data_IF_535609199454
#
_entry.id   IF_535609199454
#
_cell.length_a   1.000
_cell.length_b   1.000
_cell.length_c   1.000
_cell.angle_alpha   90.00
_cell.angle_beta   90.00
_cell.angle_gamma   90.00
#
_symmetry.space_group_name_H-M   'P 1'
#
loop_
_entity.id
_entity.type
_entity.pdbx_description
1 polymer ?
#
# COMPACT_ATOMS: atom_id res chain seq x y z
N UNK A 1 -32.10 23.38 -26.57
CA UNK A 1 -32.95 23.78 -27.32
C UNK A 1 -31.80 23.44 -28.50
N UNK A 2 -31.71 22.06 -28.85
CA UNK A 2 -31.92 21.70 -30.55
C UNK A 2 -30.96 21.96 -31.30
N UNK A 3 -30.28 21.58 -32.11
CA UNK A 3 -30.60 20.22 -32.22
C UNK A 3 -29.51 19.60 -33.09
N UNK A 4 -29.82 18.46 -33.36
CA UNK A 4 -28.85 17.21 -33.91
C UNK A 4 -29.10 17.28 -35.83
N UNK A 5 -28.00 17.16 -36.28
CA UNK A 5 -28.63 16.75 -38.21
C UNK A 5 -27.80 15.51 -38.24
N UNK A 6 -28.39 14.36 -38.19
CA UNK A 6 -28.17 13.11 -39.13
C UNK A 6 -28.49 13.13 -40.51
N UNK A 7 -28.03 13.07 -41.78
CA UNK A 7 -27.68 11.21 -42.00
C UNK A 7 -26.36 11.70 -43.26
N UNK A 8 -26.03 10.93 -43.77
CA UNK A 8 -25.90 9.44 -44.36
C UNK A 8 -24.64 8.89 -44.89
N UNK A 9 -24.88 7.20 -44.44
CA UNK A 9 -24.41 6.45 -45.93
C UNK A 9 -22.62 6.31 -46.08
N UNK A 10 -21.91 5.39 -45.79
CA UNK A 10 -21.18 4.30 -46.39
C UNK A 10 -20.06 4.74 -47.57
N UNK A 11 -18.82 4.16 -47.81
CA UNK A 11 -18.44 2.94 -46.64
C UNK A 11 -17.13 2.98 -47.72
N UNK A 12 -15.71 3.26 -46.48
CA UNK A 12 -14.54 2.14 -46.84
C UNK A 12 -13.34 2.34 -45.55
N UNK A 13 -14.18 1.19 -45.14
CA UNK A 13 -13.04 0.41 -44.25
C UNK A 13 -12.52 -0.97 -44.65
N UNK A 14 -11.49 -1.26 -45.56
CA UNK A 14 -11.38 -2.38 -46.44
C UNK A 14 -9.50 -2.23 -46.53
N UNK A 15 -8.68 -2.02 -45.55
CA UNK A 15 -7.69 -2.72 -45.58
C UNK A 15 -7.25 -4.26 -45.38
N UNK A 16 -7.34 -4.50 -45.59
CA UNK A 16 -6.36 -6.05 -45.43
C UNK A 16 -6.66 -6.73 -44.57
N UNK A 17 -7.52 -8.03 -44.27
CA UNK A 17 -7.92 -9.79 -43.70
C UNK A 17 -6.34 -10.04 -44.89
N UNK A 18 -5.65 -11.11 -43.93
CA UNK A 18 -4.66 -11.65 -44.32
C UNK A 18 -4.42 -13.43 -43.49
N UNK A 19 -4.75 -13.58 -43.44
CA UNK A 19 -4.59 -15.51 -43.01
C UNK A 19 -4.73 -15.81 -41.97
N UNK A 20 -5.46 -16.25 -41.34
CA UNK A 20 -6.00 -17.40 -40.61
C UNK A 20 -5.08 -18.85 -40.81
N UNK A 21 -4.13 -18.94 -39.58
CA UNK A 21 -3.31 -20.37 -39.42
C UNK A 21 -3.56 -20.63 -37.71
N UNK A 22 -4.27 -21.34 -37.77
CA UNK A 22 -4.57 -22.37 -36.32
C UNK A 22 -3.24 -23.17 -36.28
N UNK A 23 -2.73 -23.07 -34.79
CA UNK A 23 -1.68 -23.67 -34.58
C UNK A 23 -1.50 -23.16 -33.07
N UNK A 24 -2.05 -24.13 -31.78
CA UNK A 24 -1.62 -24.61 -30.81
C UNK A 24 -0.17 -24.39 -30.37
N UNK A 25 0.25 -23.54 -29.45
CA UNK A 25 1.23 -23.79 -28.75
C UNK A 25 1.05 -23.08 -26.98
N UNK A 26 0.88 -23.63 -26.61
CA UNK A 26 1.08 -23.61 -24.83
C UNK A 26 2.66 -22.64 -24.64
N UNK A 27 2.49 -21.66 -24.87
CA UNK A 27 3.47 -20.53 -24.10
C UNK A 27 3.35 -20.21 -22.96
N UNK A 28 3.96 -20.99 -22.11
CA UNK A 28 4.58 -20.82 -20.87
C UNK A 28 5.27 -19.87 -20.30
N UNK A 29 4.69 -18.79 -20.38
CA UNK A 29 5.92 -17.71 -19.71
C UNK A 29 6.73 -17.96 -18.70
N UNK A 30 7.88 -18.16 -19.62
CA UNK A 30 9.11 -18.61 -19.12
C UNK A 30 9.56 -17.55 -17.98
N UNK A 31 8.99 -17.70 -17.04
CA UNK A 31 9.78 -16.39 -15.48
C UNK A 31 11.36 -17.21 -15.62
N UNK A 32 11.89 -16.33 -16.33
CA UNK A 32 13.51 -16.44 -15.88
C UNK A 32 14.06 -16.78 -14.35
N UNK A 33 14.89 -17.72 -14.21
CA UNK A 33 15.35 -17.45 -12.76
C UNK A 33 15.40 -15.97 -12.18
N UNK A 34 14.76 -15.90 -10.84
CA UNK A 34 14.68 -15.12 -10.02
C UNK A 34 16.24 -14.29 -10.39
N UNK A 35 16.04 -13.21 -10.28
CA UNK A 35 17.48 -12.49 -10.40
C UNK A 35 18.23 -12.53 -8.85
N UNK A 36 19.59 -13.39 -8.92
CA UNK A 36 20.50 -13.66 -7.57
C UNK A 36 19.67 -12.86 -6.55
N UNK A 37 19.73 -13.38 -5.73
CA UNK A 37 19.11 -12.46 -4.35
C UNK A 37 19.82 -11.63 -3.95
N UNK A 38 20.07 -10.01 -4.92
CA UNK A 38 20.34 -9.11 -3.95
C UNK A 38 19.15 -8.48 -2.53
N UNK A 39 20.20 -8.85 -1.40
CA UNK A 39 19.26 -9.19 0.01
C UNK A 39 19.10 -7.39 -0.49
N UNK A 40 17.83 -6.45 -0.41
CA UNK A 40 18.00 -5.39 -0.56
C UNK A 40 17.76 -4.57 0.55
N UNK A 41 19.12 -3.94 0.56
CA UNK A 41 19.82 -3.15 1.98
C UNK A 41 18.59 -2.07 2.05
N UNK A 42 18.07 -2.59 3.33
CA UNK A 42 17.58 -1.82 3.83
C UNK A 42 17.24 0.07 3.92
N UNK A 43 16.09 0.65 3.35
CA UNK A 43 15.82 2.11 3.20
C UNK A 43 15.17 2.36 4.81
N UNK A 44 16.12 3.72 5.10
CA UNK A 44 14.66 4.54 6.17
C UNK A 44 14.60 5.55 5.99
N UNK A 45 13.94 5.92 6.66
CA UNK A 45 13.67 7.66 6.49
C UNK A 45 13.45 8.11 7.70
N UNK A 46 14.43 9.13 8.27
CA UNK A 46 14.51 9.71 9.21
C UNK A 46 14.04 10.82 9.68
N UNK A 47 13.90 11.49 8.16
CA UNK A 47 12.64 12.93 8.49
C UNK A 47 12.28 12.46 7.03
N UNK A 48 11.14 13.46 6.53
CA UNK A 48 10.11 13.62 5.62
C UNK A 48 11.48 14.14 4.59
N UNK A 49 11.65 13.03 3.31
CA UNK A 49 12.51 13.43 2.02
C UNK A 49 13.67 13.22 2.42
N UNK A 50 14.00 12.40 3.44
CA UNK A 50 15.59 11.71 3.78
C UNK A 50 15.62 10.52 3.59
N UNK A 51 16.55 10.23 2.98
CA UNK A 51 16.16 8.19 2.89
C UNK A 51 17.97 8.37 2.72
N UNK A 52 18.15 7.25 4.03
CA UNK A 52 19.60 6.51 4.34
C UNK A 52 19.37 4.90 4.54
N UNK A 53 20.26 4.66 4.57
CA UNK A 53 21.06 2.90 4.16
C UNK A 53 21.50 3.00 6.14
N UNK A 54 21.08 1.83 6.56
CA UNK A 54 21.41 1.59 8.11
C UNK A 54 23.27 1.88 9.01
N UNK A 55 24.00 1.77 7.56
CA UNK A 55 25.25 2.23 8.01
C UNK A 55 25.60 4.03 7.77
N UNK A 56 24.50 4.69 7.44
CA UNK A 56 24.47 6.30 7.42
C UNK A 56 24.04 6.69 8.47
N UNK A 57 22.93 6.34 9.57
CA UNK A 57 22.47 6.77 10.37
C UNK A 57 23.12 7.33 11.60
N UNK A 58 22.54 8.02 12.42
CA UNK A 58 23.23 8.00 13.54
C UNK A 58 23.17 7.49 14.74
N UNK A 59 23.31 7.21 15.57
CA UNK A 59 23.02 6.42 16.86
C UNK A 59 21.39 6.41 17.21
N UNK A 60 21.26 8.11 17.25
CA UNK A 60 19.64 8.97 18.07
C UNK A 60 19.07 8.41 16.71
N UNK A 61 19.59 8.35 15.35
CA UNK A 61 18.27 7.83 14.25
C UNK A 61 18.13 6.79 14.47
N UNK A 62 18.96 5.71 14.59
CA UNK A 62 18.98 4.06 14.72
C UNK A 62 17.89 3.92 16.03
N UNK A 63 17.99 4.55 17.10
CA UNK A 63 17.04 4.56 18.16
C UNK A 63 16.05 4.78 17.91
N UNK A 64 15.65 5.98 17.40
CA UNK A 64 14.33 6.39 16.96
C UNK A 64 13.32 5.05 16.09
N UNK A 65 14.41 5.00 14.79
CA UNK A 65 13.74 3.99 13.96
C UNK A 65 13.66 2.87 14.72
N UNK A 66 14.16 2.46 15.43
CA UNK A 66 14.25 1.12 16.73
C UNK A 66 12.99 0.87 17.25
N UNK A 67 12.86 2.28 17.82
CA UNK A 67 11.41 2.52 19.07
C UNK A 67 9.77 2.54 18.13
N UNK A 68 10.14 2.97 16.79
CA UNK A 68 9.21 3.41 16.02
C UNK A 68 9.26 1.40 15.10
N UNK A 69 9.85 1.08 14.85
CA UNK A 69 9.69 -0.57 14.32
C UNK A 69 8.82 -1.29 15.75
N UNK A 70 9.68 -1.03 16.75
CA UNK A 70 8.76 -1.82 18.29
C UNK A 70 7.77 -1.24 18.46
N UNK A 71 7.53 -0.31 18.37
CA UNK A 71 5.56 0.48 18.42
C UNK A 71 4.62 -0.18 17.54
N UNK A 72 4.95 -0.30 16.43
CA UNK A 72 4.53 -0.83 14.46
C UNK A 72 4.17 -2.65 15.22
N UNK A 73 5.34 -3.20 15.65
CA UNK A 73 4.79 -4.30 15.90
C UNK A 73 3.65 -4.55 16.85
N UNK A 74 3.78 -3.76 18.04
CA UNK A 74 2.60 -4.08 18.95
C UNK A 74 1.30 -3.18 18.92
N UNK A 75 1.40 -2.53 17.78
CA UNK A 75 -0.03 -2.62 17.61
C UNK A 75 -0.57 -3.26 17.29
N UNK A 76 -2.61 -3.73 17.96
CA UNK A 76 -2.69 -4.39 17.73
C UNK A 76 -3.50 -4.71 15.83
N UNK A 77 -3.31 -6.06 16.13
CA UNK A 77 -3.65 -6.99 14.88
C UNK A 77 -4.86 -7.56 14.65
N UNK A 78 -5.98 -8.22 13.93
CA UNK A 78 -6.78 -8.89 13.81
C UNK A 78 -7.20 -9.16 12.42
N UNK A 79 -8.14 -10.32 12.38
CA UNK A 79 -8.70 -10.52 10.91
C UNK A 79 -10.06 -9.57 10.85
N UNK A 80 -10.02 -9.28 9.98
CA UNK A 80 -11.43 -8.12 9.31
C UNK A 80 -12.57 -9.76 9.22
N UNK A 81 -13.60 -9.11 9.58
CA UNK A 81 -15.19 -10.03 10.08
C UNK A 81 -16.06 -9.80 9.06
N UNK A 82 -16.00 -8.78 8.23
CA UNK A 82 -16.95 -8.14 7.34
C UNK A 82 -18.26 -7.34 8.21
N UNK A 83 -18.07 -7.03 9.55
CA UNK A 83 -18.89 -6.14 10.21
C UNK A 83 -18.81 -4.95 10.26
N UNK A 84 -17.40 -4.13 9.52
CA UNK A 84 -17.15 -2.92 9.95
C UNK A 84 -17.81 -1.98 9.08
N UNK A 85 -18.34 -0.90 9.30
CA UNK A 85 -18.81 0.25 8.39
C UNK A 85 -17.51 0.48 7.39
N UNK A 86 -16.31 0.67 7.80
CA UNK A 86 -15.21 0.99 6.74
C UNK A 86 -14.52 -0.59 5.91
N UNK A 87 -15.39 -0.64 4.83
CA UNK A 87 -15.40 -1.64 4.03
C UNK A 87 -13.41 -1.92 3.11
N UNK A 88 -12.83 -0.79 2.94
CA UNK A 88 -11.92 -0.08 2.39
C UNK A 88 -10.65 -0.01 2.91
N UNK A 89 -9.75 -0.09 2.13
CA UNK A 89 -8.49 0.34 2.93
C UNK A 89 -8.31 1.47 1.97
N UNK A 90 -7.98 2.49 3.04
CA UNK A 90 -7.38 3.80 1.86
C UNK A 90 -6.24 3.75 1.43
N UNK A 91 -5.19 3.28 1.78
CA UNK A 91 -3.78 3.35 1.54
C UNK A 91 -3.26 2.91 0.03
N UNK A 92 -4.01 1.51 0.25
CA UNK A 92 -4.31 0.59 -1.57
C UNK A 92 -5.45 0.88 -2.43
N UNK A 93 -6.52 1.43 -1.52
CA UNK A 93 -8.24 1.85 -2.52
C UNK A 93 -8.89 -0.25 -2.82
N UNK A 94 -8.49 -0.50 -1.75
CA UNK A 94 -8.81 -2.01 -1.72
C UNK A 94 -10.23 -2.42 -0.43
N UNK A 95 -11.01 -3.09 -1.48
CA UNK A 95 -11.92 -3.47 -0.34
C UNK A 95 -11.41 -4.76 0.63
N UNK A 96 -11.59 -4.45 1.69
CA UNK A 96 -11.18 -5.88 2.94
C UNK A 96 -12.07 -6.91 2.66
N UNK A 97 -11.59 -7.88 2.37
CA UNK A 97 -11.78 -9.57 2.18
C UNK A 97 -11.92 -9.91 3.86
N UNK A 98 -12.93 -10.90 3.95
CA UNK A 98 -12.99 -11.96 5.26
C UNK A 98 -11.46 -12.40 5.66
N UNK A 99 -11.26 -12.59 6.63
CA UNK A 99 -9.75 -12.99 7.09
C UNK A 99 -8.74 -12.46 6.70
N UNK A 100 -8.96 -11.17 6.17
CA UNK A 100 -7.90 -10.26 5.83
C UNK A 100 -7.50 -9.54 7.28
N UNK A 101 -5.83 -9.92 7.29
CA UNK A 101 -4.75 -9.30 8.06
C UNK A 101 -5.21 -7.82 7.87
N UNK A 102 -5.86 -7.33 9.14
CA UNK A 102 -5.75 -5.91 9.33
C UNK A 102 -4.96 -5.86 10.84
N UNK A 103 -4.72 -4.38 10.76
CA UNK A 103 -4.25 -3.22 11.77
C UNK A 103 -4.77 -2.10 12.43
N UNK A 104 -5.12 -2.26 13.70
CA UNK A 104 -5.88 -1.01 14.68
C UNK A 104 -4.88 0.03 15.31
N UNK A 105 -5.14 0.87 14.43
CA UNK A 105 -4.65 2.67 15.18
C UNK A 105 -5.47 2.18 16.43
N UNK A 106 -4.49 3.20 17.74
CA UNK A 106 -5.03 3.94 18.72
C UNK A 106 -6.54 4.92 18.80
N UNK A 107 -6.03 5.60 17.18
CA UNK A 107 -7.40 6.23 16.87
C UNK A 107 -8.78 5.35 16.20
N UNK A 108 -8.72 4.29 16.01
CA UNK A 108 -9.29 3.33 15.78
C UNK A 108 -9.62 3.52 14.17
N UNK A 109 -8.83 3.90 13.39
CA UNK A 109 -8.73 3.17 12.04
C UNK A 109 -8.08 2.44 11.49
N UNK A 110 -8.57 1.30 10.49
CA UNK A 110 -8.13 0.24 9.92
C UNK A 110 -7.72 0.69 8.96
N UNK A 111 -6.36 -0.41 8.70
CA UNK A 111 -5.86 -1.25 7.24
C UNK A 111 -5.38 -2.42 7.06
N UNK A 112 -4.75 -2.79 5.96
CA UNK A 112 -4.08 -4.07 5.72
C UNK A 112 -2.77 -4.04 6.62
N UNK A 113 -2.25 -4.97 7.40
CA UNK A 113 -0.95 -5.09 8.27
C UNK A 113 0.20 -4.09 7.29
N UNK A 114 -0.03 -5.17 6.04
CA UNK A 114 1.09 -4.63 5.10
C UNK A 114 1.37 -3.43 4.56
N UNK A 115 -0.07 -2.78 4.22
CA UNK A 115 -0.23 -1.75 3.89
C UNK A 115 0.38 0.06 5.06
N UNK A 116 -0.39 -0.47 6.09
CA UNK A 116 -0.31 0.55 7.24
C UNK A 116 1.79 0.37 7.87
N UNK A 117 1.63 -0.85 7.68
CA UNK A 117 3.53 -1.00 8.58
C UNK A 117 4.38 0.05 7.59
N UNK A 118 4.66 -0.57 6.60
CA UNK A 118 5.05 0.31 5.38
C UNK A 118 4.85 2.51 5.50
N UNK A 119 3.76 2.13 5.79
CA UNK A 119 3.34 3.41 5.70
C UNK A 119 3.92 4.07 7.05
N UNK A 120 3.89 3.47 8.30
CA UNK A 120 4.16 4.25 9.53
C UNK A 120 5.77 4.00 9.77
N UNK A 121 6.10 3.24 9.00
CA UNK A 121 7.90 3.43 8.01
C UNK A 121 8.71 4.40 7.96
N UNK A 122 7.57 5.36 7.42
CA UNK A 122 8.08 6.53 6.59
C UNK A 122 7.33 7.73 7.22
N UNK A 123 6.16 7.89 7.99
CA UNK A 123 5.72 9.04 8.64
C UNK A 123 4.23 8.23 9.45
N UNK A 124 4.94 8.49 10.74
CA UNK A 124 4.36 7.96 12.39
C UNK A 124 3.40 8.58 12.68
N UNK A 125 1.97 8.50 11.52
CA UNK A 125 1.16 9.07 11.58
C UNK A 125 0.04 8.31 10.82
N UNK A 126 -1.59 8.63 11.47
CA UNK A 126 -2.35 7.82 10.56
C UNK A 126 -2.86 8.69 9.62
N UNK A 127 -3.27 7.85 8.35
CA UNK A 127 -3.81 8.11 6.95
C UNK A 127 -4.70 9.29 7.28
N UNK A 128 -5.61 8.46 8.22
CA UNK A 128 -7.05 9.29 8.26
C UNK A 128 -7.41 10.39 8.52
N UNK A 129 -6.41 10.40 9.93
CA UNK A 129 -7.27 11.59 11.10
C UNK A 129 -5.71 12.34 11.42
N UNK A 130 -4.88 12.14 10.31
CA UNK A 130 -3.39 12.67 10.55
C UNK A 130 -2.36 13.07 12.35
N UNK A 131 -3.09 12.14 13.29
CA UNK A 131 -2.76 12.20 14.45
C UNK A 131 -1.44 11.53 14.75
N UNK A 132 -0.15 11.78 15.81
CA UNK A 132 0.48 10.76 15.89
C UNK A 132 0.22 9.47 16.48
N UNK A 133 0.46 8.43 15.38
CA UNK A 133 0.53 6.99 16.35
C UNK A 133 0.49 7.23 17.87
N UNK A 134 1.83 7.58 18.49
CA UNK A 134 2.67 7.58 19.72
C UNK A 134 1.28 8.40 20.83
N UNK A 135 0.34 9.72 20.10
CA UNK A 135 -0.16 10.64 20.83
C UNK A 135 -1.17 10.09 21.85
N UNK A 136 -1.57 8.53 21.46
CA UNK A 136 -2.24 7.93 22.34
C UNK A 136 -1.64 7.35 23.61
N UNK A 137 0.03 7.13 23.57
CA UNK A 137 0.83 6.73 24.60
C UNK A 137 1.70 8.02 25.44
N UNK A 138 1.06 8.68 25.12
CA UNK A 138 1.92 9.85 25.90
C UNK A 138 0.71 10.59 26.34
N UNK A 139 -0.50 10.72 26.53
CA UNK A 139 -1.40 11.03 27.75
C UNK A 139 -2.10 10.54 28.96
N UNK A 140 -0.83 9.37 29.06
CA UNK A 140 -0.99 8.69 30.38
C UNK A 140 -0.07 9.42 31.33
N UNK A 141 0.72 10.24 30.88
CA UNK A 141 1.87 10.76 31.44
C UNK A 141 1.75 12.33 31.99
N UNK A 142 0.47 13.24 31.83
CA UNK A 142 0.55 14.41 32.25
C UNK A 142 -0.60 14.80 32.83
N UNK A 143 -1.27 13.56 33.15
CA UNK A 143 -2.37 14.02 34.49
C UNK A 143 -1.92 13.40 35.70
N UNK A 144 -0.57 13.73 35.98
CA UNK A 144 -0.43 13.35 37.37
C UNK A 144 0.21 14.59 38.00
#
# INVERSE_FOLDING_TARGET
>A
MGNCLKQSTTDDISLLRGSESTRDASSSDQLGPPPPYEEAIPVYYPSPNVRRIASQLSEEEQIKIAKRIGLIQHLPIGTYDGSKKNRECVICMIEFVVSDAVRYLPCMHTYHVSCIDDWLMRSFTCPSCMEPVDAALLTTYETN
#
